data_IF_624386600954
#
_entry.id   IF_624386600954
#
_cell.length_a   1.000
_cell.length_b   1.000
_cell.length_c   1.000
_cell.angle_alpha   90.00
_cell.angle_beta   90.00
_cell.angle_gamma   90.00
#
_symmetry.space_group_name_H-M   'P 1'
#
loop_
_entity.id
_entity.type
_entity.pdbx_description
1 polymer ?
#
# COMPACT_ATOMS: atom_id res chain seq x y z
N UNK A 1 -72.49 -26.46 -19.04
CA UNK A 1 -72.51 -25.12 -19.15
C UNK A 1 -70.88 -24.81 -18.82
N UNK A 2 -69.80 -24.43 -19.56
CA UNK A 2 -68.65 -23.96 -19.65
C UNK A 2 -68.51 -22.17 -18.95
N UNK A 3 -67.52 -22.87 -17.64
CA UNK A 3 -67.31 -22.04 -17.10
C UNK A 3 -65.65 -21.05 -17.05
N UNK A 4 -65.25 -19.91 -17.95
CA UNK A 4 -63.72 -19.71 -18.43
C UNK A 4 -62.94 -19.69 -17.00
N UNK A 5 -61.45 -19.62 -17.09
CA UNK A 5 -60.64 -19.71 -16.62
C UNK A 5 -60.25 -18.37 -16.60
N UNK A 6 -59.83 -18.12 -15.45
CA UNK A 6 -59.42 -16.84 -15.18
C UNK A 6 -57.76 -16.70 -14.54
N UNK A 7 -56.70 -17.23 -15.03
CA UNK A 7 -55.40 -17.08 -14.91
C UNK A 7 -54.92 -15.59 -14.15
N UNK A 8 -55.16 -15.82 -12.33
CA UNK A 8 -53.88 -14.71 -12.17
C UNK A 8 -53.08 -14.72 -12.09
N UNK A 9 -52.34 -14.03 -13.02
CA UNK A 9 -50.96 -13.54 -13.42
C UNK A 9 -50.38 -12.59 -11.89
N UNK A 10 -50.05 -12.44 -11.12
CA UNK A 10 -49.42 -11.81 -10.19
C UNK A 10 -47.91 -11.49 -10.28
N UNK A 11 -48.22 -10.03 -11.14
CA UNK A 11 -47.12 -9.30 -10.99
C UNK A 11 -46.77 -8.66 -9.62
N UNK A 12 -45.66 -9.59 -8.95
CA UNK A 12 -45.13 -9.30 -8.01
C UNK A 12 -44.10 -8.09 -8.34
N UNK A 13 -44.87 -6.85 -7.37
CA UNK A 13 -43.80 -5.17 -7.67
C UNK A 13 -43.41 -5.84 -6.58
N UNK A 14 -41.66 -5.68 -7.15
CA UNK A 14 -40.45 -5.55 -5.99
C UNK A 14 -40.67 -4.00 -5.96
N UNK A 15 -40.90 -3.28 -4.66
CA UNK A 15 -40.79 -2.34 -4.65
C UNK A 15 -39.21 -2.46 -3.98
N UNK A 16 -38.48 -1.91 -4.96
CA UNK A 16 -36.80 -1.81 -4.65
C UNK A 16 -36.74 -0.42 -3.50
N UNK A 17 -36.57 -0.23 -2.38
CA UNK A 17 -36.71 0.75 -1.79
C UNK A 17 -35.17 1.56 -1.88
N UNK A 18 -34.78 1.84 -2.52
CA UNK A 18 -34.15 3.00 -3.01
C UNK A 18 -33.76 3.90 -1.91
N UNK A 19 -33.35 3.31 -0.84
CA UNK A 19 -33.26 4.57 0.38
C UNK A 19 -32.04 5.48 -0.27
N UNK A 20 -32.58 6.52 -0.36
CA UNK A 20 -31.31 7.50 -0.60
C UNK A 20 -31.19 8.24 0.88
N UNK A 21 -29.84 7.68 1.09
CA UNK A 21 -29.59 8.06 2.64
C UNK A 21 -28.91 9.92 2.78
N UNK A 22 -30.21 10.46 2.90
CA UNK A 22 -29.99 11.64 3.30
C UNK A 22 -29.08 12.51 4.04
N UNK A 23 -27.94 12.32 4.17
CA UNK A 23 -26.70 12.37 4.28
C UNK A 23 -25.70 12.14 2.69
N UNK A 24 -26.15 11.82 1.81
CA UNK A 24 -25.14 11.79 0.70
C UNK A 24 -24.74 13.05 0.42
N UNK A 25 -25.16 14.48 0.92
CA UNK A 25 -24.80 15.86 0.38
C UNK A 25 -23.11 15.50 1.36
N UNK A 26 -22.27 15.33 0.23
CA UNK A 26 -20.92 15.66 0.75
C UNK A 26 -20.48 16.94 1.12
N UNK A 27 -19.67 17.05 2.41
CA UNK A 27 -19.77 18.20 3.11
C UNK A 27 -19.30 19.31 2.19
N UNK A 28 -20.69 20.00 2.84
CA UNK A 28 -21.14 21.57 1.49
C UNK A 28 -19.80 22.92 2.06
N UNK A 29 -18.99 22.69 3.10
CA UNK A 29 -18.47 23.64 4.61
C UNK A 29 -17.04 22.42 3.80
N UNK A 30 -16.36 23.73 4.67
CA UNK A 30 -14.48 23.06 4.84
C UNK A 30 -14.50 22.60 5.98
N UNK A 31 -14.24 20.73 5.44
CA UNK A 31 -14.00 19.83 6.39
C UNK A 31 -12.55 19.12 6.42
N UNK A 32 -12.50 18.13 7.62
CA UNK A 32 -11.41 17.13 7.57
C UNK A 32 -11.83 15.91 6.70
N UNK A 33 -10.86 16.09 5.85
CA UNK A 33 -10.45 14.67 4.78
C UNK A 33 -9.36 14.02 4.62
N UNK A 34 -9.05 12.83 4.56
CA UNK A 34 -8.35 12.01 3.79
C UNK A 34 -7.71 12.71 2.49
N UNK A 35 -6.83 13.39 2.34
CA UNK A 35 -6.00 13.58 1.12
C UNK A 35 -4.68 12.64 0.39
N UNK A 36 -5.14 11.72 -0.66
CA UNK A 36 -4.39 11.08 -1.18
C UNK A 36 -2.94 11.34 -1.93
N UNK A 37 -2.09 11.17 -0.83
CA UNK A 37 -0.41 11.46 -1.31
C UNK A 37 0.11 10.44 -2.49
N UNK A 38 0.71 10.88 -3.81
CA UNK A 38 0.81 10.25 -4.90
C UNK A 38 2.36 9.96 -4.97
N UNK A 39 2.66 8.57 -5.62
CA UNK A 39 4.15 8.52 -6.35
C UNK A 39 3.91 8.52 -7.68
N UNK A 40 5.34 8.62 -8.54
CA UNK A 40 4.91 8.30 -9.80
C UNK A 40 5.12 6.88 -9.83
N UNK A 41 4.73 5.76 -11.03
CA UNK A 41 4.44 4.54 -11.36
C UNK A 41 5.83 4.75 -11.71
N UNK A 42 6.71 5.02 -12.39
CA UNK A 42 8.58 4.39 -12.72
C UNK A 42 9.27 5.00 -11.25
N UNK A 43 8.79 5.34 -10.17
CA UNK A 43 9.91 5.35 -9.42
C UNK A 43 9.39 4.07 -8.45
N UNK A 44 8.58 3.07 -8.67
CA UNK A 44 8.01 1.71 -8.25
C UNK A 44 9.74 0.83 -8.55
N UNK A 45 9.86 1.30 -9.55
CA UNK A 45 11.32 0.71 -10.14
C UNK A 45 12.73 0.86 -9.62
N UNK A 46 12.96 1.92 -8.85
CA UNK A 46 14.35 2.29 -8.40
C UNK A 46 14.43 1.80 -7.34
N UNK A 47 14.90 0.60 -7.28
CA UNK A 47 15.43 -0.41 -6.53
C UNK A 47 17.04 -0.81 -6.23
N UNK A 48 17.45 0.13 -5.80
CA UNK A 48 18.82 0.71 -5.27
C UNK A 48 19.83 0.63 -4.52
N UNK A 49 20.87 0.58 -3.75
CA UNK A 49 21.84 0.41 -2.53
C UNK A 49 22.39 1.85 -2.50
N UNK A 50 22.04 2.38 -1.71
CA UNK A 50 23.01 3.95 -1.56
C UNK A 50 23.76 3.88 -0.14
N UNK A 51 24.07 4.82 0.48
CA UNK A 51 25.21 5.00 1.58
C UNK A 51 24.20 5.26 2.57
N UNK A 52 24.67 4.65 3.87
CA UNK A 52 24.31 4.96 4.83
C UNK A 52 23.19 5.79 5.59
N UNK A 53 22.49 5.69 6.27
CA UNK A 53 21.50 6.52 6.75
C UNK A 53 20.97 6.60 8.05
N UNK A 54 20.49 7.82 8.79
CA UNK A 54 19.64 7.61 10.00
C UNK A 54 18.40 6.76 9.66
N UNK A 55 17.49 5.79 10.92
CA UNK A 55 16.45 5.14 10.84
C UNK A 55 15.33 6.62 11.03
N UNK A 56 14.62 6.53 9.83
CA UNK A 56 13.52 7.42 10.49
C UNK A 56 11.77 6.69 10.74
N UNK A 57 11.55 5.65 10.31
CA UNK A 57 9.97 4.83 10.67
C UNK A 57 11.11 3.40 10.59
N UNK A 58 10.85 2.94 11.78
CA UNK A 58 11.68 1.38 11.97
C UNK A 58 10.28 0.41 11.92
N UNK A 59 11.02 -0.41 11.17
CA UNK A 59 9.79 -1.35 10.86
C UNK A 59 10.56 -2.89 11.48
N UNK A 60 9.64 -3.83 11.15
CA UNK A 60 10.34 -5.24 10.85
C UNK A 60 12.21 -5.62 11.05
N UNK A 61 12.61 -6.18 11.58
CA UNK A 61 14.29 -6.84 11.24
C UNK A 61 14.14 -8.13 11.66
N UNK A 62 15.57 -8.64 10.70
CA UNK A 62 15.97 -9.65 10.19
C UNK A 62 17.11 -10.30 10.33
N UNK A 63 17.52 -11.44 11.20
CA UNK A 63 18.68 -11.66 11.43
C UNK A 63 19.16 -13.01 10.38
N UNK A 64 20.42 -12.57 9.47
CA UNK A 64 20.60 -13.64 8.50
C UNK A 64 22.01 -13.35 8.32
N UNK A 65 22.99 -15.19 8.40
CA UNK A 65 24.65 -14.72 8.72
C UNK A 65 24.74 -13.53 10.18
N UNK A 66 26.22 -13.33 9.45
CA UNK A 66 26.12 -11.72 10.25
C UNK A 66 25.45 -10.84 9.98
N UNK A 67 24.49 -10.47 8.88
CA UNK A 67 23.70 -9.54 8.63
C UNK A 67 22.59 -9.26 9.28
N UNK A 68 21.75 -7.95 9.87
CA UNK A 68 20.31 -7.49 10.47
C UNK A 68 19.94 -6.73 9.19
N UNK A 69 19.12 -7.09 8.96
CA UNK A 69 18.16 -6.20 7.79
C UNK A 69 17.22 -5.25 8.75
N UNK A 70 17.26 -4.41 8.38
CA UNK A 70 15.91 -3.40 9.81
C UNK A 70 15.26 -2.85 8.33
N UNK A 71 14.16 -3.09 8.07
CA UNK A 71 12.83 -2.35 7.29
C UNK A 71 12.96 -1.00 8.26
N UNK A 72 13.08 0.41 7.25
CA UNK A 72 12.67 1.17 7.37
C UNK A 72 11.18 2.10 6.21
N UNK A 73 10.38 2.06 7.31
CA UNK A 73 9.07 1.55 6.40
C UNK A 73 8.41 2.90 5.61
N UNK A 74 7.69 2.60 4.16
CA UNK A 74 8.02 2.74 2.88
C UNK A 74 9.10 3.20 2.04
N UNK A 75 10.83 3.12 2.67
CA UNK A 75 11.38 3.65 1.92
C UNK A 75 12.35 2.29 1.48
N UNK A 76 12.54 1.18 2.39
CA UNK A 76 13.32 0.56 2.33
C UNK A 76 13.96 -0.25 3.38
N UNK A 77 15.23 -0.78 3.26
CA UNK A 77 15.98 -1.52 4.00
C UNK A 77 17.46 -1.23 4.39
N UNK A 78 17.43 -1.24 5.60
CA UNK A 78 19.05 -0.62 6.23
C UNK A 78 19.84 -2.12 6.26
N UNK A 79 20.69 -2.21 5.61
CA UNK A 79 21.86 -3.11 6.17
C UNK A 79 23.15 -3.01 6.87
N UNK A 80 23.14 -4.07 7.75
CA UNK A 80 23.83 -3.42 9.30
C UNK A 80 24.87 -4.71 9.31
N UNK A 81 25.68 -4.69 9.07
CA UNK A 81 26.77 -5.64 9.60
C UNK A 81 26.71 -6.45 10.86
N UNK A 82 26.89 -7.45 11.74
CA UNK A 82 26.63 -7.52 13.13
C UNK A 82 28.09 -9.31 13.08
N UNK A 83 28.77 -8.78 12.67
CA UNK A 83 29.86 -9.52 12.99
C UNK A 83 30.87 -9.06 14.51
N UNK A 84 30.74 -8.46 14.07
CA UNK A 84 30.87 -8.07 16.62
C UNK A 84 29.41 -7.27 16.55
N UNK A 85 28.79 -8.37 17.81
CA UNK A 85 27.75 -8.29 18.47
C UNK A 85 28.04 -7.42 19.46
N UNK A 86 28.67 -6.93 19.93
CA UNK A 86 28.92 -5.56 21.06
C UNK A 86 28.24 -4.40 20.03
N UNK A 87 29.16 -4.14 19.20
CA UNK A 87 28.95 -2.94 18.00
C UNK A 87 28.56 -3.16 16.81
N UNK A 88 26.83 -3.88 16.28
CA UNK A 88 26.53 -3.50 15.55
C UNK A 88 26.88 -2.21 14.12
N UNK A 89 26.71 -2.16 12.91
CA UNK A 89 27.01 -1.56 12.01
C UNK A 89 26.43 -1.08 10.81
N UNK A 90 25.53 -0.37 10.55
CA UNK A 90 25.16 -0.12 9.20
C UNK A 90 25.84 0.42 8.17
N UNK A 91 26.25 -0.56 7.27
CA UNK A 91 27.32 -0.39 6.37
C UNK A 91 26.73 -0.33 4.43
N UNK A 92 25.08 -0.22 4.86
CA UNK A 92 24.66 0.31 3.37
C UNK A 92 22.88 0.63 3.74
N UNK A 93 22.14 1.08 2.66
CA UNK A 93 20.32 1.34 2.51
C UNK A 93 20.52 0.47 1.17
N UNK A 94 19.61 -0.28 0.87
CA UNK A 94 18.80 -0.95 0.40
C UNK A 94 17.23 -0.15 -0.10
N UNK A 95 17.30 0.90 -0.89
CA UNK A 95 16.19 1.31 -1.35
C UNK A 95 14.98 0.51 -2.24
N UNK A 96 13.64 0.18 -1.74
CA UNK A 96 12.54 -0.46 -2.07
C UNK A 96 11.34 0.64 -1.99
N UNK A 97 11.32 1.44 -2.66
CA UNK A 97 10.21 2.55 -2.53
C UNK A 97 8.79 1.56 -2.35
N UNK A 98 8.02 1.96 -1.03
CA UNK A 98 7.19 1.46 -0.42
C UNK A 98 7.05 0.73 -0.02
N UNK A 99 8.61 -0.01 0.34
CA UNK A 99 8.53 -1.52 1.07
C UNK A 99 8.20 -1.26 2.30
N UNK A 100 7.35 -2.30 2.65
CA UNK A 100 7.21 -2.49 4.43
C UNK A 100 7.32 -3.95 5.04
N UNK A 101 7.41 -4.39 4.48
CA UNK A 101 7.87 -6.11 4.65
C UNK A 101 8.67 -7.25 3.82
N UNK A 102 9.21 -7.63 4.53
CA UNK A 102 10.39 -8.68 3.90
C UNK A 102 10.56 -9.83 4.92
N UNK A 103 11.44 -10.85 3.98
CA UNK A 103 11.73 -12.09 4.41
C UNK A 103 13.06 -12.24 3.55
N UNK A 104 13.80 -12.96 4.50
CA UNK A 104 15.01 -13.99 3.82
C UNK A 104 14.94 -15.07 3.67
N UNK A 105 15.51 -15.78 2.47
CA UNK A 105 15.48 -17.55 2.46
C UNK A 105 16.94 -17.36 1.65
N UNK A 106 17.84 -18.13 2.05
CA UNK A 106 19.12 -18.49 1.68
C UNK A 106 19.60 -17.14 1.60
N UNK A 107 20.16 -17.31 0.25
CA UNK A 107 20.64 -15.96 -0.40
C UNK A 107 19.69 -14.97 -1.08
N UNK A 108 18.37 -15.15 -0.98
CA UNK A 108 17.12 -14.51 -1.64
C UNK A 108 16.66 -13.28 -0.19
N UNK A 109 16.24 -11.97 -0.62
CA UNK A 109 15.61 -11.33 -0.21
C UNK A 109 14.44 -10.74 -0.83
N UNK A 110 13.12 -11.00 -0.05
CA UNK A 110 11.62 -11.25 -0.69
C UNK A 110 10.73 -10.44 -0.11
N UNK A 111 10.70 -8.88 -0.74
CA UNK A 111 10.66 -7.87 0.02
C UNK A 111 9.14 -7.24 -1.24
N UNK A 112 7.94 -6.67 -0.32
CA UNK A 112 6.80 -5.84 -1.44
C UNK A 112 7.51 -4.39 -1.49
N UNK A 113 6.92 -4.07 -2.64
CA UNK A 113 7.33 -3.13 -3.07
C UNK A 113 6.18 -2.55 -3.71
N UNK A 114 5.18 -1.47 -2.89
CA UNK A 114 3.80 -1.18 -3.35
C UNK A 114 2.89 -2.56 -3.51
N UNK A 115 2.47 -2.75 -5.12
CA UNK A 115 1.82 -4.01 -4.59
C UNK A 115 2.69 -5.66 -5.26
N UNK A 116 3.91 -5.54 -5.73
CA UNK A 116 4.65 -6.03 -6.28
C UNK A 116 5.52 -7.12 -5.30
N UNK A 117 5.39 -7.83 -5.81
CA UNK A 117 6.95 -9.03 -5.15
C UNK A 117 8.37 -8.63 -5.98
N UNK A 118 8.94 -8.31 -4.85
CA UNK A 118 10.14 -8.21 -5.33
C UNK A 118 11.42 -9.09 -4.71
N UNK A 119 12.01 -10.02 -5.70
CA UNK A 119 13.07 -10.86 -5.03
C UNK A 119 14.26 -10.40 -5.66
N UNK A 120 15.02 -10.21 -4.47
CA UNK A 120 16.25 -9.77 -4.19
C UNK A 120 17.57 -10.48 -4.01
N UNK A 121 18.51 -11.01 -4.81
CA UNK A 121 19.75 -11.49 -4.73
C UNK A 121 20.74 -11.17 -3.93
N UNK A 122 20.78 -11.07 -2.54
CA UNK A 122 21.87 -10.55 -1.42
C UNK A 122 23.40 -11.48 -1.37
N UNK A 123 23.74 -12.33 -2.29
CA UNK A 123 25.09 -13.34 -2.08
C UNK A 123 26.24 -12.13 -2.50
N UNK A 124 25.90 -11.38 -2.63
CA UNK A 124 26.62 -10.30 -2.65
C UNK A 124 25.85 -8.44 -1.81
N UNK A 125 26.31 -8.75 -0.44
CA UNK A 125 25.70 -7.75 0.23
C UNK A 125 25.93 -6.25 -0.13
N UNK A 126 27.30 -5.80 -1.04
CA UNK A 126 27.12 -4.50 -1.23
C UNK A 126 26.86 -4.91 -2.55
N UNK A 127 26.61 -5.34 -3.28
CA UNK A 127 25.86 -5.29 -4.52
C UNK A 127 24.51 -5.99 -4.67
N UNK A 128 23.41 -5.68 -4.05
CA UNK A 128 22.08 -6.45 -4.07
C UNK A 128 21.51 -6.87 -5.28
N UNK A 129 21.01 -7.92 -5.98
CA UNK A 129 20.37 -7.35 -7.36
C UNK A 129 19.24 -7.68 -7.58
N UNK A 130 17.88 -6.96 -8.46
CA UNK A 130 17.01 -7.47 -8.70
C UNK A 130 16.61 -8.51 -9.42
N UNK A 131 16.62 -10.18 -8.97
CA UNK A 131 16.27 -10.97 -9.94
C UNK A 131 15.20 -11.87 -10.09
N UNK A 132 14.23 -11.61 -9.71
CA UNK A 132 12.95 -11.14 -10.33
C UNK A 132 11.63 -10.61 -9.62
N UNK A 133 10.60 -10.10 -10.57
CA UNK A 133 9.80 -9.16 -9.87
C UNK A 133 8.09 -10.07 -10.41
N UNK A 134 7.30 -9.72 -9.60
CA UNK A 134 6.14 -10.49 -9.47
C UNK A 134 4.73 -9.20 -9.33
N UNK A 135 4.52 -8.54 -10.53
CA UNK A 135 3.59 -7.61 -10.77
C UNK A 135 2.32 -8.14 -9.86
N UNK A 136 1.88 -7.21 -9.34
CA UNK A 136 0.60 -7.47 -8.98
C UNK A 136 0.01 -8.49 -7.95
N UNK A 137 1.90 -9.07 -6.76
CA UNK A 137 1.38 -9.87 -6.13
C UNK A 137 0.47 -9.88 -5.16
N UNK A 138 0.36 -8.80 -4.24
CA UNK A 138 -0.52 -8.47 -3.17
C UNK A 138 -1.83 -7.28 -3.64
N UNK A 139 -3.07 -7.65 -3.41
CA UNK A 139 -3.73 -6.64 -2.91
C UNK A 139 -3.75 -5.05 -2.99
N UNK A 140 -4.26 -4.38 -4.12
CA UNK A 140 -4.28 -3.07 -3.52
C UNK A 140 -4.39 -2.36 -2.22
N UNK A 141 -3.81 -2.10 -0.88
CA UNK A 141 -4.13 -1.82 0.04
C UNK A 141 -4.08 0.20 -0.13
N UNK A 142 -5.71 0.27 0.37
CA UNK A 142 -6.07 1.77 1.15
C UNK A 142 -5.34 2.31 -0.85
N UNK A 143 -5.11 2.28 -1.85
CA UNK A 143 -5.31 2.94 -2.93
C UNK A 143 -6.47 3.74 -3.06
N UNK A 144 -7.53 2.75 -3.02
CA UNK A 144 -8.92 3.57 -3.44
C UNK A 144 -9.65 4.57 -2.83
N UNK A 145 -9.28 4.19 -1.19
CA UNK A 145 -9.93 5.12 -0.07
C UNK A 145 -8.65 4.99 0.97
N UNK A 146 -9.02 5.96 2.22
CA UNK A 146 -8.33 5.73 3.12
C UNK A 146 -8.55 4.61 4.05
N UNK A 147 -7.45 4.62 5.03
CA UNK A 147 -7.95 2.79 6.29
C UNK A 147 -9.23 2.99 7.12
N UNK A 148 -8.83 4.70 7.56
CA UNK A 148 -9.88 5.17 8.93
C UNK A 148 -11.32 5.39 8.17
N UNK A 149 -12.60 5.33 8.20
CA UNK A 149 -13.63 5.84 7.77
C UNK A 149 -13.73 7.15 7.95
N UNK A 150 -14.53 7.63 6.70
CA UNK A 150 -14.36 9.32 6.96
C UNK A 150 -14.30 10.00 5.49
N UNK A 151 -14.58 11.34 5.60
CA UNK A 151 -14.59 12.08 4.10
C UNK A 151 -12.78 11.77 3.38
N UNK A 152 -13.06 12.03 1.92
CA UNK A 152 -11.72 11.67 1.46
C UNK A 152 -11.69 12.50 0.44
N UNK A 153 -10.62 12.87 -0.03
CA UNK A 153 -10.28 13.20 -1.86
C UNK A 153 -10.41 12.64 -2.73
N UNK A 154 -11.51 11.98 -3.90
CA UNK A 154 -11.11 10.81 -4.79
C UNK A 154 -9.76 10.71 -5.17
N UNK A 155 -9.11 9.32 -5.24
CA UNK A 155 -8.03 9.47 -5.72
C UNK A 155 -8.28 9.50 -7.60
N UNK A 156 -7.18 10.57 -8.30
CA UNK A 156 -6.79 10.98 -9.52
C UNK A 156 -5.42 9.84 -10.01
N UNK A 157 -6.46 8.83 -10.87
CA UNK A 157 -5.47 7.90 -11.08
C UNK A 157 -4.24 8.60 -12.26
N UNK A 158 -4.61 9.54 -13.16
CA UNK A 158 -3.00 10.32 -13.54
C UNK A 158 -1.92 10.88 -12.75
N UNK A 159 -2.08 11.51 -11.19
CA UNK A 159 -1.59 11.55 -10.56
C UNK A 159 -0.27 10.21 -9.94
N UNK A 160 -0.77 9.41 -9.77
CA UNK A 160 0.10 8.00 -10.01
C UNK A 160 -0.80 7.46 -8.95
N UNK A 161 0.46 6.78 -8.46
CA UNK A 161 0.00 5.43 -7.35
C UNK A 161 -0.43 6.54 -5.72
N UNK A 162 -1.46 5.96 -5.41
CA UNK A 162 -1.60 6.84 -3.73
C UNK A 162 -1.33 5.47 -2.98
N UNK A 163 0.01 6.55 -2.20
CA UNK A 163 0.80 5.57 -1.19
C UNK A 163 0.83 5.84 0.22
N UNK A 164 0.20 7.35 0.54
CA UNK A 164 -0.77 7.56 1.88
C UNK A 164 -1.38 7.92 1.90
N UNK A 165 -2.57 8.74 2.99
CA UNK A 165 -3.44 9.51 3.10
C UNK A 165 -3.00 10.68 4.19
N UNK A 166 -3.51 11.99 3.84
CA UNK A 166 -2.87 12.71 4.96
C UNK A 166 -4.33 13.18 5.33
N UNK A 167 -4.78 13.29 6.82
CA UNK A 167 -5.47 14.35 7.29
C UNK A 167 -5.58 15.55 6.86
N UNK A 168 -6.30 16.35 6.06
CA UNK A 168 -6.59 17.97 6.26
C UNK A 168 -7.79 18.58 5.95
N UNK A 169 -7.65 20.03 6.12
CA UNK A 169 -8.91 20.65 5.78
C UNK A 169 -9.43 21.00 4.60
N UNK A 170 -10.07 20.34 3.73
CA UNK A 170 -10.31 20.51 2.50
C UNK A 170 -11.27 21.09 2.47
N UNK A 171 -12.06 21.91 1.39
CA UNK A 171 -13.53 22.54 0.52
C UNK A 171 -14.19 21.32 0.05
N UNK A 172 -15.10 20.29 0.38
CA UNK A 172 -16.32 19.62 -0.52
C UNK A 172 -15.49 18.36 -0.59
N UNK A 173 -15.15 17.89 0.24
CA UNK A 173 -14.62 16.43 -0.17
C UNK A 173 -15.51 15.60 -0.90
N UNK A 174 -15.38 14.59 -1.82
CA UNK A 174 -16.42 14.12 -2.59
C UNK A 174 -16.89 12.69 -2.38
N UNK A 175 -15.52 12.06 -2.07
CA UNK A 175 -15.66 10.43 -1.39
C UNK A 175 -15.77 10.39 0.10
N UNK A 176 -16.55 9.26 0.10
CA UNK A 176 -16.68 8.82 1.35
C UNK A 176 -16.15 7.52 1.60
N UNK A 177 -15.97 7.00 2.85
CA UNK A 177 -15.80 5.78 3.07
C UNK A 177 -16.82 5.05 4.74
#
# INVERSE_FOLDING_TARGET
>A
MKLPLLTASGIGLCFCLYGCDPDDRGLTENGKAYVPVYMAATEKNNISISSVRSTDRSGKIYAYGNYIFQNDLNKGIHIIDNTDRAHPQKIAFLNIPYNTEFAVKGRYLYANNVNDLVVIDIGNINNPTVVKRMENAFPYVNQEYPTEPGYFVCPDPSKGIVVAWELQTVKSPACRR
#
